data_IF_350158312386
#
_entry.id   IF_350158312386
#
_cell.length_a   1.000
_cell.length_b   1.000
_cell.length_c   1.000
_cell.angle_alpha   90.00
_cell.angle_beta   90.00
_cell.angle_gamma   90.00
#
_symmetry.space_group_name_H-M   'P 1'
#
loop_
_entity.id
_entity.type
_entity.pdbx_description
1 polymer ?
#
# COMPACT_ATOMS: atom_id res chain seq x y z
N UNK A 1 -23.81 12.49 -0.29
CA UNK A 1 -23.10 11.51 0.00
C UNK A 1 -21.43 12.28 -0.36
N UNK A 2 -20.52 12.85 0.59
CA UNK A 2 -19.82 14.30 0.61
C UNK A 2 -18.51 13.34 0.65
N UNK A 3 -18.17 12.48 -0.58
CA UNK A 3 -17.06 12.05 -0.30
C UNK A 3 -15.89 12.93 -1.36
N UNK A 4 -14.66 13.33 -1.04
CA UNK A 4 -13.91 14.14 -1.47
C UNK A 4 -12.33 13.48 -2.07
N UNK A 5 -12.21 13.50 -3.44
CA UNK A 5 -11.31 13.00 -4.07
C UNK A 5 -9.67 14.04 -4.21
N UNK A 6 -8.87 13.88 -3.44
CA UNK A 6 -7.45 14.30 -3.72
C UNK A 6 -6.39 13.23 -4.06
N UNK A 7 -5.99 13.02 -5.02
CA UNK A 7 -4.82 11.62 -4.81
C UNK A 7 -3.74 11.97 -4.05
N UNK A 8 -3.62 11.00 -3.28
CA UNK A 8 -3.71 9.96 -3.35
C UNK A 8 -5.21 9.18 -2.12
N UNK A 9 -5.74 10.11 -1.92
CA UNK A 9 -7.24 10.41 -0.77
C UNK A 9 -7.57 10.83 -0.83
N UNK A 10 -8.97 9.82 -0.35
CA UNK A 10 -10.12 10.37 -0.40
C UNK A 10 -10.88 9.92 1.38
N UNK A 11 -12.00 11.55 1.33
CA UNK A 11 -12.41 11.97 2.23
C UNK A 11 -13.45 11.72 2.82
N UNK A 12 -14.38 10.86 3.23
CA UNK A 12 -16.28 10.58 2.94
C UNK A 12 -16.08 11.87 4.55
N UNK A 13 -16.61 13.05 4.23
CA UNK A 13 -17.17 14.10 4.91
C UNK A 13 -18.43 13.93 6.25
N UNK A 14 -19.28 12.36 5.54
CA UNK A 14 -20.03 12.05 6.42
C UNK A 14 -20.10 11.10 7.19
N UNK A 15 -19.13 9.99 7.43
CA UNK A 15 -18.55 9.66 8.22
C UNK A 15 -17.51 10.00 8.44
N UNK A 16 -16.52 10.73 8.69
CA UNK A 16 -15.22 11.59 9.36
C UNK A 16 -14.43 10.37 8.83
N UNK A 17 -14.11 9.38 7.78
CA UNK A 17 -13.09 8.61 7.16
C UNK A 17 -12.13 9.12 6.05
N UNK A 18 -10.74 9.10 6.49
CA UNK A 18 -10.06 9.16 5.30
C UNK A 18 -9.13 8.08 5.31
N UNK A 19 -9.05 7.94 4.07
CA UNK A 19 -8.74 6.56 3.31
C UNK A 19 -7.35 6.81 2.39
N UNK A 20 -6.26 6.31 2.37
CA UNK A 20 -5.67 6.28 1.00
C UNK A 20 -5.40 5.21 0.13
N UNK A 21 -5.59 5.32 -1.49
CA UNK A 21 -5.02 4.37 -2.23
C UNK A 21 -5.74 2.90 -1.65
N UNK A 22 -7.47 3.40 -0.98
CA UNK A 22 -8.37 2.13 -1.01
C UNK A 22 -8.16 1.47 1.08
N UNK A 23 -6.74 2.55 1.26
CA UNK A 23 -6.81 1.59 3.06
C UNK A 23 -7.71 3.01 3.92
N UNK A 24 -7.62 2.71 4.97
CA UNK A 24 -8.07 3.73 5.89
C UNK A 24 -7.21 4.09 6.99
N UNK A 25 -7.29 5.16 6.74
CA UNK A 25 -5.94 5.88 7.13
C UNK A 25 -6.81 6.37 8.96
N UNK A 26 -5.64 5.90 9.63
CA UNK A 26 -6.54 6.19 11.28
C UNK A 26 -6.41 8.03 11.38
N UNK A 27 -7.84 8.63 11.58
CA UNK A 27 -7.38 10.61 11.96
C UNK A 27 -8.06 10.17 12.55
N UNK A 28 -7.54 11.36 13.71
CA UNK A 28 -8.83 11.93 15.10
C UNK A 28 -9.89 12.88 15.00
N UNK A 29 -10.80 13.02 15.75
CA UNK A 29 -11.91 14.04 14.81
C UNK A 29 -11.85 15.62 14.79
N UNK A 30 -10.77 15.62 15.67
CA UNK A 30 -10.76 17.68 15.16
C UNK A 30 -9.93 17.47 14.18
N UNK A 31 -8.62 16.81 14.09
CA UNK A 31 -7.69 16.89 12.30
C UNK A 31 -8.93 16.66 11.30
N UNK A 32 -9.46 15.30 11.46
CA UNK A 32 -10.61 15.44 10.49
C UNK A 32 -11.49 16.41 10.45
N UNK A 33 -11.93 16.96 10.93
CA UNK A 33 -13.04 18.08 11.19
C UNK A 33 -12.24 19.69 10.10
N UNK A 34 -11.03 19.65 10.84
CA UNK A 34 -10.35 20.61 10.31
C UNK A 34 -9.90 20.54 8.83
N UNK A 35 -9.53 19.11 8.29
CA UNK A 35 -9.62 18.94 6.68
C UNK A 35 -10.46 19.34 6.48
N UNK A 36 -11.49 18.72 6.80
CA UNK A 36 -13.10 18.64 6.14
C UNK A 36 -13.15 20.07 5.73
N UNK A 37 -13.22 21.18 7.12
CA UNK A 37 -12.83 22.70 6.59
C UNK A 37 -11.95 23.47 5.84
N UNK A 38 -10.95 22.57 5.63
CA UNK A 38 -10.09 23.50 4.34
C UNK A 38 -10.54 22.77 2.76
N UNK A 39 -11.05 21.35 2.73
CA UNK A 39 -11.61 21.30 1.44
C UNK A 39 -13.23 21.65 1.59
N UNK A 40 -13.83 22.53 2.18
CA UNK A 40 -15.36 23.46 1.80
C UNK A 40 -14.50 24.43 1.30
N UNK A 41 -13.14 24.75 1.02
CA UNK A 41 -13.01 26.28 0.16
C UNK A 41 -11.35 26.20 -0.25
N UNK A 42 -11.33 24.87 -1.09
CA UNK A 42 -9.80 24.53 -1.42
C UNK A 42 -9.34 25.91 -2.21
N UNK A 43 -8.28 26.36 -2.41
CA UNK A 43 -6.94 27.08 -2.42
C UNK A 43 -7.42 28.50 -1.90
N UNK A 44 -8.35 28.47 -0.90
CA UNK A 44 -8.76 29.66 -0.81
C UNK A 44 -8.08 29.44 1.25
N UNK A 45 -7.30 31.10 1.69
CA UNK A 45 -6.75 31.10 2.98
C UNK A 45 -8.08 31.01 4.09
N UNK A 46 -8.29 30.15 5.16
CA UNK A 46 -8.75 29.79 5.85
C UNK A 46 -7.92 30.39 7.23
N UNK A 47 -9.05 32.15 8.01
CA UNK A 47 -7.71 31.91 9.12
C UNK A 47 -7.98 31.61 9.96
N UNK A 48 -6.89 31.18 11.32
CA UNK A 48 -6.55 30.85 12.24
C UNK A 48 -8.18 31.27 13.70
N UNK A 49 -8.55 32.45 13.42
CA UNK A 49 -9.51 32.94 14.12
C UNK A 49 -10.76 32.11 13.63
N UNK A 50 -11.00 31.81 12.17
CA UNK A 50 -11.69 31.31 11.29
C UNK A 50 -12.02 29.60 11.92
N UNK A 51 -10.97 29.23 11.76
CA UNK A 51 -10.92 27.72 12.43
C UNK A 51 -10.86 27.59 13.68
N UNK A 52 -10.75 28.55 14.94
CA UNK A 52 -11.02 28.49 16.16
C UNK A 52 -12.65 28.56 16.73
N UNK A 53 -13.10 29.33 15.67
CA UNK A 53 -14.85 29.61 15.84
C UNK A 53 -15.81 28.36 15.13
N UNK A 54 -15.09 28.05 14.25
CA UNK A 54 -15.53 26.73 13.78
C UNK A 54 -15.30 25.54 14.37
N UNK A 55 -14.15 25.25 15.00
CA UNK A 55 -14.06 24.14 15.46
C UNK A 55 -14.43 23.94 16.94
N UNK A 56 -14.15 25.03 17.90
CA UNK A 56 -14.57 25.37 19.33
C UNK A 56 -15.36 26.22 19.15
N UNK A 57 -15.88 27.10 18.75
CA UNK A 57 -16.82 27.94 19.13
C UNK A 57 -16.76 28.94 19.71
N UNK A 58 -17.53 30.00 20.00
CA UNK A 58 -17.30 31.67 20.11
C UNK A 58 -16.51 31.85 21.88
N UNK A 59 -16.97 30.81 22.56
CA UNK A 59 -16.72 31.23 23.84
C UNK A 59 -15.70 30.32 24.53
N UNK A 60 -14.31 29.60 23.25
CA UNK A 60 -13.43 28.92 23.94
C UNK A 60 -12.42 29.79 24.36
N UNK A 61 -11.99 30.50 24.92
CA UNK A 61 -10.49 31.86 25.36
C UNK A 61 -9.29 31.04 25.51
N UNK A 62 -9.33 29.57 25.91
CA UNK A 62 -8.15 28.87 26.54
C UNK A 62 -7.52 28.06 25.67
N UNK A 63 -6.55 28.10 25.15
CA UNK A 63 -5.84 27.22 24.09
C UNK A 63 -5.86 27.00 23.07
N UNK A 64 -7.46 27.37 22.46
CA UNK A 64 -7.56 26.93 21.38
C UNK A 64 -6.23 27.37 19.74
N UNK A 65 -5.38 27.99 20.28
CA UNK A 65 -4.23 28.54 19.10
C UNK A 65 -3.33 27.16 19.33
N UNK A 66 -2.95 26.78 20.65
CA UNK A 66 -2.20 25.22 21.12
C UNK A 66 -3.01 24.46 19.92
N UNK A 67 -3.88 24.43 20.41
CA UNK A 67 -4.73 23.33 19.81
C UNK A 67 -5.13 23.42 17.84
N UNK A 68 -5.14 24.35 17.62
CA UNK A 68 -5.13 24.42 15.60
C UNK A 68 -3.80 24.02 15.57
N UNK A 69 -2.71 24.35 15.81
CA UNK A 69 -1.20 24.00 15.75
C UNK A 69 -0.91 22.12 16.15
N UNK A 70 -1.62 22.11 17.30
CA UNK A 70 -1.70 20.07 17.18
C UNK A 70 -2.54 19.62 16.02
N UNK A 71 -3.48 20.22 16.09
CA UNK A 71 -4.65 19.33 15.05
C UNK A 71 -3.75 19.58 13.64
N UNK A 72 -3.22 20.55 13.21
CA UNK A 72 -2.03 20.81 11.89
C UNK A 72 -1.15 19.89 11.90
N UNK A 73 -0.16 19.58 12.81
CA UNK A 73 0.22 18.48 13.42
C UNK A 73 -0.33 17.03 12.71
N UNK A 74 -1.25 16.62 13.94
CA UNK A 74 -2.12 15.31 13.09
C UNK A 74 -2.74 15.41 11.98
N UNK A 75 -3.12 16.22 11.76
CA UNK A 75 -3.37 16.07 10.15
C UNK A 75 -2.01 15.98 8.94
N UNK A 76 -0.95 16.15 9.03
CA UNK A 76 -0.21 16.72 8.38
C UNK A 76 0.93 15.20 8.45
N UNK A 77 0.68 14.19 9.61
CA UNK A 77 1.01 13.30 10.37
C UNK A 77 -0.04 12.17 9.39
N UNK A 78 -0.80 12.42 9.25
CA UNK A 78 -2.13 11.48 8.15
C UNK A 78 -2.03 11.88 7.06
N UNK A 79 -1.73 12.88 6.56
CA UNK A 79 -1.55 12.80 4.92
C UNK A 79 -0.13 12.66 4.52
N UNK A 80 0.97 12.13 5.43
CA UNK A 80 2.26 12.68 5.20
C UNK A 80 2.68 13.48 4.93
N UNK A 81 2.35 15.05 5.21
CA UNK A 81 2.73 16.08 4.54
C UNK A 81 3.58 17.03 5.96
N UNK A 82 4.52 17.30 5.05
CA UNK A 82 5.40 18.55 5.77
C UNK A 82 4.97 20.01 5.79
N UNK A 83 5.94 20.55 7.08
CA UNK A 83 5.71 22.28 6.85
C UNK A 83 6.29 22.94 5.66
N UNK A 84 7.51 22.94 5.77
CA UNK A 84 8.36 22.59 4.72
C UNK A 84 8.45 22.60 3.02
N UNK A 85 7.68 21.61 2.74
CA UNK A 85 7.22 21.16 1.09
C UNK A 85 5.97 20.83 1.32
N UNK A 86 4.77 21.89 1.62
CA UNK A 86 3.85 21.46 1.72
C UNK A 86 2.96 20.69 0.76
N UNK A 87 2.36 19.60 0.70
CA UNK A 87 1.72 18.82 -0.62
C UNK A 87 0.08 18.94 -0.57
N UNK A 88 -0.18 19.05 0.76
CA UNK A 88 -1.67 19.08 0.82
C UNK A 88 -2.66 20.58 1.88
N UNK A 89 -1.47 20.65 2.91
CA UNK A 89 -1.88 21.70 3.71
C UNK A 89 -0.28 22.48 3.95
N UNK A 90 -0.75 23.82 3.31
CA UNK A 90 0.40 24.99 3.15
C UNK A 90 -0.23 25.98 4.89
N UNK A 91 1.13 26.14 5.40
CA UNK A 91 0.65 27.30 6.15
C UNK A 91 1.85 28.60 5.70
N UNK A 92 0.09 30.06 6.23
CA UNK A 92 1.07 31.27 5.43
C UNK A 92 1.09 32.32 6.55
N UNK A 93 2.23 32.21 7.10
CA UNK A 93 2.50 32.95 8.33
C UNK A 93 1.37 34.05 8.56
N UNK A 94 1.06 34.09 9.57
CA UNK A 94 0.43 35.29 10.06
C UNK A 94 -0.91 35.49 9.92
N UNK A 95 -1.53 34.85 8.79
CA UNK A 95 -2.66 34.57 7.98
C UNK A 95 -3.50 33.66 8.02
N UNK A 96 -3.19 32.16 7.99
CA UNK A 96 -4.01 30.96 8.44
C UNK A 96 -3.33 29.92 7.68
N UNK A 97 -4.12 28.92 7.47
CA UNK A 97 -3.77 27.42 6.11
C UNK A 97 -4.43 27.22 5.31
N UNK A 98 -4.18 26.50 3.73
CA UNK A 98 -4.62 26.31 3.03
C UNK A 98 -4.62 25.31 2.69
N UNK A 99 -5.67 24.18 1.86
CA UNK A 99 -5.62 23.45 0.98
C UNK A 99 -5.46 23.70 -0.45
N UNK A 100 -4.47 23.06 -0.92
CA UNK A 100 -3.60 22.85 -2.13
C UNK A 100 -3.55 22.19 -3.00
N UNK A 101 -3.66 20.90 -2.79
CA UNK A 101 -3.78 19.62 -3.78
C UNK A 101 -5.21 19.53 -4.44
N UNK A 102 -5.05 19.30 -5.84
CA UNK A 102 -5.73 19.31 -6.48
C UNK A 102 -7.00 18.69 -6.39
N UNK A 103 -8.60 18.75 -6.05
CA UNK A 103 -9.65 18.13 -5.77
C UNK A 103 -9.84 17.22 -7.23
N UNK A 104 -10.00 16.01 -7.77
CA UNK A 104 -10.07 15.70 -8.39
C UNK A 104 -11.79 14.93 -8.39
N UNK A 105 -12.60 15.37 -9.45
CA UNK A 105 -14.03 15.23 -9.59
C UNK A 105 -14.23 13.76 -9.72
N UNK A 106 -15.26 13.54 -8.35
CA UNK A 106 -15.40 12.03 -8.12
C UNK A 106 -15.97 11.64 -9.53
N UNK A 107 -14.90 11.11 -10.30
CA UNK A 107 -15.87 10.14 -11.75
C UNK A 107 -16.73 9.19 -10.61
N UNK A 108 -18.05 8.73 -11.74
CA UNK A 108 -18.64 8.09 -10.60
C UNK A 108 -18.00 7.21 -10.29
N UNK A 109 -17.95 6.22 -8.90
CA UNK A 109 -17.89 4.85 -8.89
C UNK A 109 -17.99 4.19 -9.88
N UNK A 110 -17.49 3.64 -10.86
CA UNK A 110 -17.47 2.50 -11.86
C UNK A 110 -17.81 1.43 -10.28
N UNK A 111 -19.11 1.18 -9.78
CA UNK A 111 -18.46 -0.15 -8.77
C UNK A 111 -18.01 -1.05 -10.09
N UNK A 112 -16.51 -1.07 -9.63
CA UNK A 112 -16.47 -2.85 -10.90
C UNK A 112 -17.49 -3.63 -10.08
N UNK A 113 -18.10 -4.05 -10.94
CA UNK A 113 -18.87 -5.83 -10.24
C UNK A 113 -18.15 -6.35 -9.49
N UNK A 114 -18.41 -6.45 -7.91
CA UNK A 114 -17.66 -7.03 -7.24
C UNK A 114 -17.81 -8.54 -8.05
N UNK A 115 -16.99 -8.69 -8.75
CA UNK A 115 -16.19 -9.78 -9.01
C UNK A 115 -15.19 -9.56 -8.30
N UNK A 116 -15.36 -10.94 -7.46
CA UNK A 116 -13.56 -11.25 -6.30
C UNK A 116 -13.05 -11.58 -8.18
N UNK A 117 -12.02 -10.79 -8.26
CA UNK A 117 -10.62 -11.16 -8.78
C UNK A 117 -10.20 -12.38 -7.97
N UNK A 118 -10.44 -13.31 -8.61
CA UNK A 118 -9.85 -14.51 -8.11
C UNK A 118 -8.67 -14.44 -7.94
N UNK A 119 -7.98 -14.40 -6.48
CA UNK A 119 -7.02 -14.52 -5.95
C UNK A 119 -6.11 -15.91 -5.85
N UNK A 120 -7.52 -16.63 -6.12
CA UNK A 120 -7.37 -18.33 -6.18
C UNK A 120 -6.41 -18.89 -7.38
N UNK A 121 -6.99 -17.79 -8.27
CA UNK A 121 -6.15 -18.47 -9.89
C UNK A 121 -4.55 -18.05 -9.82
N UNK A 122 -4.29 -17.31 -9.50
CA UNK A 122 -2.54 -16.68 -9.38
C UNK A 122 -1.97 -17.77 -8.41
N UNK A 123 -2.70 -18.33 -7.10
CA UNK A 123 -1.73 -19.22 -6.48
C UNK A 123 -1.59 -20.79 -7.23
N UNK A 124 -2.79 -21.12 -7.89
CA UNK A 124 -2.43 -22.30 -8.58
C UNK A 124 -1.86 -22.26 -9.96
N UNK A 125 -1.47 -21.42 -10.92
CA UNK A 125 -0.07 -21.31 -11.56
C UNK A 125 1.20 -21.01 -11.35
N UNK A 126 1.49 -20.85 -9.66
CA UNK A 126 3.08 -20.81 -9.27
C UNK A 126 3.12 -22.15 -9.03
N UNK A 127 2.35 -22.97 -8.47
CA UNK A 127 2.46 -24.40 -8.03
C UNK A 127 2.38 -25.40 -9.27
N UNK A 128 2.03 -25.35 -10.44
CA UNK A 128 1.92 -25.68 -11.13
C UNK A 128 3.16 -26.03 -11.91
N UNK A 129 3.89 -24.78 -12.03
CA UNK A 129 4.78 -24.29 -12.03
C UNK A 129 6.18 -24.93 -11.78
N UNK A 130 6.33 -25.29 -10.32
CA UNK A 130 7.05 -25.43 -9.60
C UNK A 130 7.06 -27.20 -9.39
N UNK A 131 6.07 -28.05 -9.79
CA UNK A 131 5.66 -29.26 -9.85
C UNK A 131 6.33 -30.01 -11.41
N UNK A 132 5.82 -28.81 -12.16
CA UNK A 132 6.50 -29.51 -13.41
C UNK A 132 8.22 -28.84 -13.31
N UNK A 133 8.51 -27.92 -12.97
CA UNK A 133 10.37 -28.09 -12.92
C UNK A 133 10.72 -29.56 -12.11
N UNK A 134 10.33 -29.62 -11.11
CA UNK A 134 11.21 -30.37 -10.12
C UNK A 134 10.75 -31.89 -11.12
N UNK A 135 10.12 -32.43 -11.70
CA UNK A 135 9.70 -33.44 -12.66
C UNK A 135 10.91 -33.41 -13.76
N UNK A 136 10.91 -32.30 -14.30
CA UNK A 136 12.19 -32.42 -15.61
C UNK A 136 13.40 -32.87 -14.84
N UNK A 137 13.53 -32.11 -13.68
CA UNK A 137 14.71 -31.99 -13.03
C UNK A 137 15.09 -33.47 -12.56
N UNK A 138 13.90 -34.24 -11.76
CA UNK A 138 14.25 -35.15 -11.87
C UNK A 138 14.52 -37.03 -12.59
N UNK A 139 13.98 -36.41 -13.77
CA UNK A 139 14.29 -37.22 -14.69
C UNK A 139 15.27 -36.92 -15.82
N UNK A 140 15.34 -35.94 -16.02
CA UNK A 140 16.74 -35.46 -16.74
C UNK A 140 18.11 -36.34 -15.38
N UNK A 141 17.70 -36.25 -13.94
CA UNK A 141 19.27 -36.75 -13.70
C UNK A 141 18.89 -38.13 -12.94
N UNK A 142 17.65 -38.45 -13.34
CA UNK A 142 17.33 -40.20 -13.50
C UNK A 142 17.74 -40.84 -14.70
N UNK A 143 17.85 -40.42 -15.74
CA UNK A 143 18.44 -40.50 -17.16
C UNK A 143 19.95 -40.58 -17.27
N UNK A 144 20.65 -39.38 -16.27
CA UNK A 144 21.46 -39.34 -16.49
C UNK A 144 22.37 -40.66 -15.56
N UNK A 145 21.99 -40.97 -14.51
CA UNK A 145 22.24 -42.08 -13.43
C UNK A 145 21.77 -43.10 -13.86
N UNK A 146 20.92 -43.68 -15.01
CA UNK A 146 20.83 -44.85 -15.46
C UNK A 146 21.52 -44.93 -16.53
N UNK A 147 22.42 -43.90 -17.18
CA UNK A 147 23.46 -44.28 -18.08
C UNK A 147 24.79 -44.35 -17.61
N UNK A 148 25.07 -45.08 -16.43
CA UNK A 148 26.18 -45.20 -15.88
C UNK A 148 26.61 -46.68 -15.83
N UNK A 149 27.48 -46.50 -16.93
CA UNK A 149 28.20 -48.03 -16.65
C UNK A 149 28.40 -49.56 -17.61
N UNK A 150 28.87 -49.51 -18.88
CA UNK A 150 28.51 -50.34 -19.46
C UNK A 150 30.15 -51.23 -19.62
N UNK A 151 31.04 -50.08 -18.70
CA UNK A 151 32.47 -50.34 -19.03
C UNK A 151 33.00 -51.03 -17.89
N UNK A 152 31.90 -50.75 -16.03
CA UNK A 152 32.75 -51.69 -14.75
C UNK A 152 32.34 -52.93 -14.98
N UNK A 153 31.74 -53.86 -15.93
CA UNK A 153 30.97 -55.02 -16.16
C UNK A 153 32.21 -55.93 -17.05
N UNK A 154 32.73 -54.99 -17.70
CA UNK A 154 33.52 -55.63 -19.11
C UNK A 154 35.40 -55.85 -17.73
N UNK A 155 35.40 -54.99 -17.14
CA UNK A 155 36.59 -55.00 -16.28
C UNK A 155 36.39 -56.19 -14.90
N UNK A 156 35.44 -56.57 -15.00
CA UNK A 156 34.97 -57.36 -13.45
C UNK A 156 35.51 -58.75 -14.40
N UNK A 157 34.76 -58.97 -15.41
CA UNK A 157 34.85 -60.32 -16.15
C UNK A 157 36.15 -61.17 -16.76
N UNK A 158 36.86 -59.69 -17.01
CA UNK A 158 38.56 -59.88 -17.48
C UNK A 158 39.65 -60.44 -16.40
N UNK A 159 39.29 -59.71 -15.17
CA UNK A 159 40.06 -60.16 -13.97
C UNK A 159 39.54 -61.54 -13.87
N UNK A 160 38.70 -61.95 -13.96
CA UNK A 160 37.77 -63.50 -13.35
C UNK A 160 38.45 -64.83 -14.38
N UNK A 161 38.55 -64.04 -15.87
CA UNK A 161 38.91 -65.00 -16.50
C UNK A 161 41.15 -65.59 -16.40
N UNK A 162 41.41 -64.21 -16.20
CA UNK A 162 43.21 -64.19 -15.56
C UNK A 162 43.00 -65.26 -14.40
N UNK A 163 42.13 -65.30 -13.49
CA UNK A 163 42.43 -66.53 -12.31
C UNK A 163 42.01 -67.70 -12.64
N UNK A 164 41.35 -67.48 -13.15
CA UNK A 164 41.10 -68.99 -14.02
C UNK A 164 42.23 -70.17 -14.35
N UNK A 165 43.19 -69.44 -15.46
CA UNK A 165 44.06 -69.75 -15.75
C UNK A 165 45.65 -69.99 -15.08
N UNK A 166 45.24 -69.80 -13.77
CA UNK A 166 46.74 -69.78 -13.15
C UNK A 166 46.10 -71.37 -11.55
N UNK A 167 45.48 -72.35 -11.96
CA UNK A 167 45.30 -73.30 -11.47
C UNK A 167 45.79 -74.78 -11.66
#
# INVERSE_FOLDING_TARGET
MSRLHFPPFEADLSSGELWRDGVAVPIQDLPFRLLALLLERPGEVVSRDAIIERLWGKETFVDATSGVNTAIAKLRDALGDTAEAPRFVETLPRRGYRFVAPLAPIAPIQVADGRPADRRQRRLGGLVALLGGCLTIFLVVFLATTRRDPLRVAVVLEIADVAADRS
#
